data_IF_460358625526
#
_entry.id   IF_460358625526
#
_cell.length_a   1.000
_cell.length_b   1.000
_cell.length_c   1.000
_cell.angle_alpha   90.00
_cell.angle_beta   90.00
_cell.angle_gamma   90.00
#
_symmetry.space_group_name_H-M   'P 1'
#
loop_
_entity.id
_entity.type
_entity.pdbx_description
1 polymer ?
#
# COMPACT_ATOMS: atom_id res chain seq x y z
N UNK A 1 -15.91 -48.07 2.63
CA UNK A 1 -15.35 -46.82 2.78
C UNK A 1 -15.80 -46.03 2.01
N UNK A 2 -15.98 -44.33 2.31
CA UNK A 2 -16.92 -43.31 2.03
C UNK A 2 -15.71 -42.78 1.58
N UNK A 3 -15.88 -42.44 0.18
CA UNK A 3 -15.21 -41.72 -0.93
C UNK A 3 -15.43 -39.97 -0.58
N UNK A 4 -14.67 -39.38 -0.02
CA UNK A 4 -14.50 -37.77 0.33
C UNK A 4 -15.30 -37.12 -1.04
N UNK A 5 -16.00 -36.23 -1.14
CA UNK A 5 -16.12 -35.35 -1.97
C UNK A 5 -14.79 -34.67 -2.18
N UNK A 6 -14.01 -35.21 -3.17
CA UNK A 6 -12.76 -34.40 -4.29
C UNK A 6 -13.78 -32.64 -4.52
N UNK A 7 -12.92 -31.75 -3.60
CA UNK A 7 -13.80 -30.46 -3.18
C UNK A 7 -12.82 -29.45 -4.56
N UNK A 8 -14.02 -29.57 -5.95
CA UNK A 8 -12.84 -29.46 -7.17
C UNK A 8 -12.87 -27.49 -7.20
N UNK A 9 -12.16 -26.52 -5.75
CA UNK A 9 -12.50 -25.57 -5.96
C UNK A 9 -10.66 -25.52 -6.23
N UNK A 10 -10.33 -24.56 -7.08
CA UNK A 10 -8.78 -24.95 -7.15
C UNK A 10 -8.12 -23.86 -6.36
N UNK A 11 -6.69 -24.09 -5.91
CA UNK A 11 -6.36 -23.90 -4.77
C UNK A 11 -5.65 -22.33 -4.73
N UNK A 12 -5.91 -21.34 -3.81
CA UNK A 12 -5.36 -19.70 -4.35
C UNK A 12 -3.92 -20.71 -3.99
N UNK A 13 -3.33 -19.82 -5.39
CA UNK A 13 -2.00 -20.16 -5.60
C UNK A 13 -0.77 -19.18 -4.95
N UNK A 14 -0.13 -19.90 -3.21
CA UNK A 14 0.57 -18.73 -2.84
C UNK A 14 1.21 -18.28 -3.43
N UNK A 15 1.74 -16.95 -2.81
CA UNK A 15 1.85 -15.61 -3.80
C UNK A 15 3.47 -15.06 -4.00
N UNK A 16 4.11 -16.51 -3.87
CA UNK A 16 6.03 -16.78 -3.78
C UNK A 16 6.28 -15.50 -4.67
N UNK A 17 6.14 -15.40 -5.99
CA UNK A 17 6.41 -14.26 -6.60
C UNK A 17 6.40 -13.20 -6.18
N UNK A 18 5.20 -12.55 -5.32
CA UNK A 18 5.28 -11.48 -4.93
C UNK A 18 6.10 -11.02 -3.26
N UNK A 19 6.62 -12.28 -2.91
CA UNK A 19 7.23 -12.53 -1.64
C UNK A 19 8.36 -12.02 -1.98
N UNK A 20 8.96 -12.86 -3.26
CA UNK A 20 10.56 -12.51 -3.73
C UNK A 20 10.37 -11.47 -4.32
N UNK A 21 9.21 -10.82 -5.21
CA UNK A 21 9.75 -9.32 -5.36
C UNK A 21 9.29 -8.11 -4.54
N UNK A 22 8.59 -8.49 -3.55
CA UNK A 22 8.62 -7.62 -2.50
C UNK A 22 9.68 -7.27 -1.88
N UNK A 23 10.42 -8.57 -0.79
CA UNK A 23 11.47 -9.16 -0.33
C UNK A 23 12.63 -8.14 -1.22
N UNK A 24 12.88 -8.51 -2.42
CA UNK A 24 13.71 -7.72 -3.01
C UNK A 24 13.55 -6.42 -3.82
N UNK A 25 12.49 -5.74 -3.22
CA UNK A 25 12.22 -3.89 -3.50
C UNK A 25 12.90 -4.08 -2.03
N UNK A 26 12.34 -4.11 -0.98
CA UNK A 26 12.89 -3.82 0.49
C UNK A 26 14.59 -3.79 0.60
N UNK A 27 15.18 -5.12 -0.03
CA UNK A 27 16.41 -5.15 -0.12
C UNK A 27 17.34 -4.19 -0.05
N UNK A 28 16.92 -3.99 -2.02
CA UNK A 28 17.31 -2.60 -2.87
C UNK A 28 17.30 -1.33 -2.31
N UNK A 29 15.89 -0.99 -1.58
CA UNK A 29 15.25 0.10 -0.72
C UNK A 29 16.53 0.40 0.39
N UNK A 30 16.48 -0.28 0.69
CA UNK A 30 17.38 -0.40 2.30
C UNK A 30 18.85 -0.55 1.89
N UNK A 31 19.68 -1.36 0.89
CA UNK A 31 20.96 -0.87 -0.04
C UNK A 31 20.91 0.54 -0.32
N UNK A 32 19.97 0.92 -0.93
CA UNK A 32 20.21 2.30 -1.54
C UNK A 32 20.04 3.74 -0.49
N UNK A 33 18.89 3.26 0.42
CA UNK A 33 18.83 4.23 1.45
C UNK A 33 19.88 4.44 2.90
N UNK A 34 20.31 2.84 2.92
CA UNK A 34 21.28 3.10 4.35
C UNK A 34 22.81 2.77 3.77
N UNK A 35 22.48 1.77 2.75
CA UNK A 35 24.22 1.84 2.35
C UNK A 35 24.62 0.23 2.75
N UNK A 36 25.81 -0.06 2.55
CA UNK A 36 26.18 -1.88 3.16
C UNK A 36 27.30 -1.48 3.97
N UNK A 37 27.68 -0.78 4.34
CA UNK A 37 28.80 0.28 5.17
C UNK A 37 27.90 0.80 6.73
N UNK A 38 28.67 0.11 7.90
CA UNK A 38 27.53 0.69 9.11
C UNK A 38 28.30 2.24 8.91
N UNK A 39 27.46 3.37 9.48
CA UNK A 39 28.24 4.92 10.21
C UNK A 39 28.99 4.70 10.72
N UNK A 40 30.47 5.00 10.79
CA UNK A 40 31.22 5.57 11.90
C UNK A 40 31.29 6.12 13.62
N UNK A 41 29.75 6.38 13.25
CA UNK A 41 29.17 6.81 14.55
C UNK A 41 27.53 6.92 14.21
N UNK A 42 26.92 5.75 15.48
CA UNK A 42 25.51 5.54 15.31
C UNK A 42 25.11 5.98 16.25
N UNK A 43 24.52 7.65 15.33
CA UNK A 43 23.41 7.98 15.92
C UNK A 43 22.31 8.00 15.35
N UNK A 44 21.23 8.10 15.72
CA UNK A 44 19.58 8.58 14.89
C UNK A 44 19.44 9.40 14.51
N UNK A 45 20.11 10.54 14.17
CA UNK A 45 20.38 11.59 13.46
C UNK A 45 21.15 11.26 11.92
N UNK A 46 21.69 10.38 11.56
CA UNK A 46 22.35 9.75 10.68
C UNK A 46 21.38 8.77 10.09
N UNK A 47 20.65 7.89 10.70
CA UNK A 47 19.73 6.89 10.08
C UNK A 47 18.54 7.34 10.04
N UNK A 48 17.51 8.61 10.32
CA UNK A 48 16.78 9.43 10.23
C UNK A 48 16.06 9.89 8.90
N UNK A 49 17.28 10.56 8.18
CA UNK A 49 17.39 10.50 6.59
C UNK A 49 17.14 9.03 5.56
N UNK A 50 18.33 8.43 5.83
CA UNK A 50 17.76 6.93 5.30
C UNK A 50 16.58 6.22 5.70
N UNK A 51 16.21 6.27 6.99
CA UNK A 51 14.80 5.57 7.16
C UNK A 51 13.64 6.45 6.74
N UNK A 52 13.66 7.63 6.31
CA UNK A 52 12.60 8.27 5.61
C UNK A 52 12.82 7.65 4.04
N UNK A 53 13.65 8.04 3.37
CA UNK A 53 14.06 7.15 2.21
C UNK A 53 13.45 5.93 1.55
N UNK A 54 13.70 4.84 2.51
CA UNK A 54 13.24 3.74 2.45
C UNK A 54 11.44 3.68 3.00
N UNK A 55 11.13 4.32 3.37
CA UNK A 55 9.50 4.46 3.81
C UNK A 55 8.63 4.59 2.52
N UNK A 56 9.49 6.06 2.04
CA UNK A 56 8.93 6.71 0.41
C UNK A 56 9.01 5.62 -0.53
N UNK A 57 10.43 4.98 -0.46
CA UNK A 57 10.37 4.20 -1.36
C UNK A 57 9.67 2.30 -1.28
N UNK A 58 9.29 2.27 0.26
CA UNK A 58 8.26 1.24 0.48
C UNK A 58 6.18 1.60 -0.28
N UNK A 59 6.15 3.02 0.17
CA UNK A 59 5.33 3.59 -0.16
C UNK A 59 5.35 3.42 -2.20
N UNK A 60 6.04 4.06 -2.87
CA UNK A 60 6.31 3.62 -4.13
C UNK A 60 6.37 2.30 -4.70
N UNK A 61 6.72 1.14 -4.12
CA UNK A 61 6.74 -0.34 -4.29
C UNK A 61 5.29 -1.12 -3.45
N UNK A 62 4.86 -0.56 -2.91
CA UNK A 62 3.12 -0.81 -2.69
C UNK A 62 2.31 0.20 -3.29
N UNK A 63 2.46 0.97 -3.34
CA UNK A 63 1.40 1.95 -3.90
C UNK A 63 1.64 1.75 -5.72
N UNK A 64 2.89 1.64 -6.10
CA UNK A 64 2.61 1.82 -7.40
C UNK A 64 3.00 0.49 -8.54
N UNK A 65 4.69 -0.33 -7.80
CA UNK A 65 5.53 -1.13 -8.44
C UNK A 65 4.07 -2.25 -8.57
N UNK A 66 3.82 -2.83 -7.38
CA UNK A 66 2.64 -3.41 -6.91
C UNK A 66 1.70 -3.80 -7.57
N UNK A 67 0.99 -2.50 -8.36
CA UNK A 67 -0.22 -2.84 -8.90
C UNK A 67 -0.10 -2.50 -10.10
N UNK A 68 1.27 -2.20 -10.84
CA UNK A 68 1.34 -2.28 -12.05
C UNK A 68 2.20 -3.80 -12.56
N UNK A 69 2.79 -4.44 -11.60
CA UNK A 69 2.86 -5.38 -11.83
C UNK A 69 1.65 -6.53 -12.05
N UNK A 70 0.54 -6.24 -11.38
CA UNK A 70 -0.55 -6.92 -10.73
C UNK A 70 -1.23 -6.93 -12.34
N UNK A 71 -2.02 -5.16 -12.84
CA UNK A 71 -2.35 -5.13 -13.95
C UNK A 71 -1.66 -5.36 -15.13
N UNK A 72 -0.03 -6.06 -15.20
CA UNK A 72 0.57 -6.60 -16.17
C UNK A 72 0.22 -8.06 -16.42
N UNK A 73 0.25 -9.00 -15.55
CA UNK A 73 -0.34 -10.32 -14.83
C UNK A 73 -2.17 -9.96 -15.60
N UNK A 74 -2.23 -11.08 -16.15
CA UNK A 74 -3.48 -11.75 -17.50
C UNK A 74 -4.95 -11.94 -16.66
N UNK A 75 -5.62 -11.85 -16.83
CA UNK A 75 -7.43 -12.17 -16.59
C UNK A 75 -7.12 -13.26 -15.26
N UNK A 76 -7.53 -12.49 -14.29
CA UNK A 76 -8.17 -13.08 -12.72
C UNK A 76 -9.20 -13.77 -12.43
N UNK A 77 -8.96 -15.01 -12.19
CA UNK A 77 -10.13 -15.67 -11.88
C UNK A 77 -11.36 -15.15 -10.71
N UNK A 78 -10.09 -14.93 -9.00
CA UNK A 78 -10.86 -14.92 -8.36
C UNK A 78 -10.12 -13.46 -7.97
N UNK A 79 -10.52 -12.25 -8.50
CA UNK A 79 -9.75 -10.77 -7.88
C UNK A 79 -9.85 -10.26 -6.47
N UNK A 80 -10.80 -10.59 -6.22
CA UNK A 80 -11.19 -9.99 -4.55
C UNK A 80 -9.99 -10.67 -3.49
N UNK A 81 -9.99 -12.71 -3.65
CA UNK A 81 -9.37 -13.18 -2.78
C UNK A 81 -7.88 -13.36 -3.19
N UNK A 82 -7.32 -12.93 -4.39
CA UNK A 82 -6.10 -12.50 -5.06
C UNK A 82 -5.61 -11.16 -4.14
N UNK A 83 -6.23 -10.22 -4.56
CA UNK A 83 -6.25 -8.75 -3.79
C UNK A 83 -6.23 -8.92 -2.15
N UNK A 84 -6.83 -9.85 -1.48
CA UNK A 84 -6.95 -9.92 -0.14
C UNK A 84 -5.20 -10.57 0.31
N UNK A 85 -4.94 -11.87 -0.26
CA UNK A 85 -4.09 -12.45 -0.11
C UNK A 85 -2.43 -11.53 -0.43
N UNK A 86 -2.91 -10.65 -1.33
CA UNK A 86 -1.49 -9.64 -1.77
C UNK A 86 -1.74 -8.75 -0.42
N UNK A 87 -2.82 -8.14 -0.05
CA UNK A 87 -2.86 -7.02 1.01
C UNK A 87 -2.18 -7.77 2.55
N UNK A 88 -2.63 -8.59 2.66
CA UNK A 88 -2.21 -9.55 3.71
C UNK A 88 -0.39 -9.64 3.86
N UNK A 89 0.13 -9.98 2.34
CA UNK A 89 1.25 -10.08 2.31
C UNK A 89 2.16 -9.20 2.16
N UNK A 90 1.90 -8.12 1.88
CA UNK A 90 2.40 -6.82 1.59
C UNK A 90 2.62 -5.76 3.22
N UNK A 91 1.01 -6.06 4.07
CA UNK A 91 0.78 -5.66 5.37
C UNK A 91 2.28 -6.64 6.50
N UNK A 92 2.31 -7.96 5.90
CA UNK A 92 3.15 -8.54 7.13
C UNK A 92 4.43 -8.04 6.40
N UNK A 93 4.92 -7.65 5.22
CA UNK A 93 6.17 -7.40 4.57
C UNK A 93 6.41 -5.88 5.35
N UNK A 94 5.58 -4.95 5.62
CA UNK A 94 5.51 -3.92 5.70
C UNK A 94 5.78 -3.63 7.18
N UNK A 95 5.22 -4.51 8.29
CA UNK A 95 5.38 -4.82 9.77
C UNK A 95 6.49 -4.54 9.91
N UNK A 96 7.39 -6.25 9.57
CA UNK A 96 8.45 -6.09 9.82
C UNK A 96 9.51 -5.16 9.43
N UNK A 97 9.40 -4.43 8.31
CA UNK A 97 10.49 -3.06 8.12
C UNK A 97 10.26 -1.91 9.31
N UNK A 98 8.62 -1.82 9.45
CA UNK A 98 8.43 -0.28 9.56
C UNK A 98 8.79 -0.43 11.80
N UNK A 99 8.33 -1.72 12.21
CA UNK A 99 8.32 -1.54 13.65
C UNK A 99 10.15 -1.60 13.69
N UNK A 100 11.37 -2.08 13.41
CA UNK A 100 12.27 -2.07 14.05
C UNK A 100 12.79 -0.91 13.35
N UNK A 101 12.01 -0.24 12.74
CA UNK A 101 12.47 1.42 12.27
C UNK A 101 12.76 2.35 13.25
N UNK A 102 11.75 1.65 14.50
CA UNK A 102 11.75 2.71 15.82
C UNK A 102 12.94 2.54 17.00
N UNK A 103 13.74 1.13 16.32
CA UNK A 103 14.90 1.34 17.17
C UNK A 103 16.54 1.70 16.71
N UNK A 104 16.00 2.23 15.50
CA UNK A 104 17.28 3.22 14.95
C UNK A 104 17.03 4.11 14.36
N UNK A 105 15.91 5.03 14.63
CA UNK A 105 15.04 6.32 14.59
C UNK A 105 14.50 6.88 16.00
N UNK A 106 14.63 8.28 16.30
CA UNK A 106 14.04 8.43 17.39
C UNK A 106 12.41 9.10 17.25
N UNK A 107 11.99 8.27 16.74
CA UNK A 107 10.95 7.91 16.84
C UNK A 107 9.87 7.77 18.22
N UNK A 108 8.81 8.52 18.82
CA UNK A 108 7.79 7.60 19.52
C UNK A 108 7.30 6.72 19.16
N UNK A 109 6.76 5.36 20.08
CA UNK A 109 5.79 4.31 19.34
C UNK A 109 4.77 5.20 18.78
N UNK A 110 3.91 6.12 18.88
CA UNK A 110 2.95 6.39 18.28
C UNK A 110 3.11 6.81 16.86
N UNK A 111 4.29 7.68 16.96
CA UNK A 111 4.48 7.98 15.28
C UNK A 111 4.97 6.61 14.55
N UNK A 112 5.44 5.71 15.05
CA UNK A 112 5.79 4.34 14.09
C UNK A 112 4.41 3.70 13.76
N UNK A 113 3.56 3.62 14.51
CA UNK A 113 2.23 3.58 14.67
C UNK A 113 1.33 4.79 13.75
N UNK A 114 1.44 5.62 13.86
CA UNK A 114 0.34 6.52 12.78
C UNK A 114 1.06 5.97 11.42
N UNK A 115 2.66 6.14 10.77
CA UNK A 115 3.26 6.15 9.83
C UNK A 115 2.54 4.19 9.19
N UNK A 116 1.97 3.47 10.32
CA UNK A 116 1.82 1.65 10.26
C UNK A 116 0.68 2.29 9.58
N UNK A 117 -0.17 2.40 10.21
CA UNK A 117 -1.80 2.82 9.82
C UNK A 117 -1.98 3.37 8.79
N UNK A 118 -1.62 4.62 7.97
CA UNK A 118 -1.47 4.91 7.04
C UNK A 118 -1.14 4.17 5.78
N UNK A 119 0.21 3.39 5.99
CA UNK A 119 0.52 2.59 5.08
C UNK A 119 -0.77 1.26 4.82
N UNK A 120 -0.89 0.51 5.94
CA UNK A 120 -2.16 -0.42 5.85
C UNK A 120 -3.65 0.25 4.91
N UNK A 121 -3.95 1.07 5.68
CA UNK A 121 -5.43 2.09 4.68
C UNK A 121 -4.77 2.51 3.42
N UNK A 122 -3.42 2.83 2.95
CA UNK A 122 -3.41 3.15 1.97
C UNK A 122 -3.11 1.86 0.58
N UNK A 123 -2.18 0.67 1.10
CA UNK A 123 -2.35 -0.54 0.62
C UNK A 123 -3.88 -1.45 0.45
N UNK A 124 -4.66 -1.08 1.65
CA UNK A 124 -6.16 -1.73 1.50
C UNK A 124 -6.48 -1.01 0.72
N UNK A 125 -6.84 -0.09 0.11
CA UNK A 125 -7.78 1.07 -0.94
C UNK A 125 -6.82 0.70 -2.29
N UNK A 126 -5.33 0.72 -2.27
CA UNK A 126 -5.16 0.06 -3.76
C UNK A 126 -5.46 -1.37 -3.94
N UNK A 127 -5.33 -2.10 -2.67
CA UNK A 127 -5.92 -3.44 -2.76
C UNK A 127 -7.36 -3.55 -3.58
N UNK A 128 -7.94 -2.74 -2.87
CA UNK A 128 -9.56 -2.79 -3.18
C UNK A 128 -10.03 -2.11 -4.72
N UNK A 129 -8.98 -1.28 -5.15
CA UNK A 129 -9.28 -0.57 -6.50
C UNK A 129 -8.72 -1.75 -7.31
N UNK A 130 -7.48 -2.54 -7.05
CA UNK A 130 -7.26 -3.59 -8.05
C UNK A 130 -8.37 -4.64 -8.12
N UNK A 131 -9.11 -5.13 -7.19
CA UNK A 131 -9.86 -6.51 -6.90
C UNK A 131 -10.66 -5.48 -8.13
N UNK A 132 -11.68 -4.48 -7.61
CA UNK A 132 -12.47 -3.69 -8.37
C UNK A 132 -12.19 -3.51 -10.06
N UNK A 133 -10.98 -3.32 -10.44
CA UNK A 133 -10.47 -2.95 -11.65
C UNK A 133 -10.38 -4.27 -12.42
N UNK A 134 -10.14 -5.38 -11.63
CA UNK A 134 -9.60 -6.76 -12.19
C UNK A 134 -10.93 -7.12 -12.59
N UNK A 135 -12.10 -6.93 -12.27
CA UNK A 135 -13.37 -7.66 -12.42
C UNK A 135 -13.43 -6.58 -14.03
N UNK A 136 -13.28 -5.55 -14.28
CA UNK A 136 -13.66 -4.78 -15.63
C UNK A 136 -12.50 -4.82 -16.43
N UNK A 137 -12.93 -5.29 -17.72
CA UNK A 137 -11.95 -5.10 -18.70
C UNK A 137 -10.89 -4.14 -18.79
N UNK A 138 -9.82 -4.19 -20.17
CA UNK A 138 -8.51 -3.39 -20.38
C UNK A 138 -8.46 -2.09 -20.17
N UNK A 139 -9.44 -1.24 -20.17
CA UNK A 139 -9.21 0.33 -19.99
C UNK A 139 -9.51 0.52 -18.13
N UNK A 140 -10.14 -0.34 -17.55
CA UNK A 140 -10.03 0.16 -15.87
C UNK A 140 -8.52 0.09 -15.53
N UNK A 141 -8.33 -1.24 -16.30
CA UNK A 141 -6.54 -0.79 -15.45
C UNK A 141 -5.68 0.47 -15.96
N UNK A 142 -5.51 0.91 -17.25
CA UNK A 142 -5.09 2.27 -17.41
C UNK A 142 -5.57 2.84 -16.44
N UNK A 143 -6.48 3.17 -16.33
CA UNK A 143 -7.28 4.41 -15.31
C UNK A 143 -7.10 4.09 -13.68
N UNK A 144 -7.07 2.96 -13.63
CA UNK A 144 -6.08 2.62 -12.09
C UNK A 144 -4.96 3.12 -11.82
N UNK A 145 -4.29 2.64 -13.10
CA UNK A 145 -2.97 3.50 -12.65
C UNK A 145 -2.65 5.06 -12.88
N UNK A 146 -3.44 5.46 -13.77
CA UNK A 146 -3.58 7.11 -14.22
C UNK A 146 -4.17 7.84 -12.42
N UNK A 147 -4.82 6.91 -11.85
CA UNK A 147 -5.69 7.45 -10.43
C UNK A 147 -4.52 7.51 -9.51
N UNK A 148 -3.95 6.60 -9.08
CA UNK A 148 -2.88 6.41 -8.58
C UNK A 148 -1.66 7.16 -8.44
N UNK A 149 -1.25 7.47 -9.94
CA UNK A 149 -0.35 8.65 -10.30
C UNK A 149 -0.47 9.91 -10.11
N UNK A 150 -1.88 10.16 -9.63
CA UNK A 150 -2.69 11.25 -9.97
C UNK A 150 -2.38 11.93 -8.11
N UNK A 151 -2.99 10.40 -7.74
CA UNK A 151 -3.44 11.00 -6.08
C UNK A 151 -2.01 10.72 -5.77
N UNK A 152 -1.02 10.35 -6.46
CA UNK A 152 0.67 10.63 -6.07
C UNK A 152 1.09 12.15 -5.95
N UNK A 153 0.95 12.56 -7.11
CA UNK A 153 1.87 13.47 -7.74
C UNK A 153 1.03 14.65 -8.14
N UNK A 154 -0.53 14.90 -8.14
CA UNK A 154 -0.76 16.08 -8.18
C UNK A 154 -0.96 16.87 -7.24
N UNK A 155 -1.37 16.63 -5.77
CA UNK A 155 -1.45 17.16 -4.95
C UNK A 155 0.18 18.03 -4.57
N UNK A 156 1.05 17.39 -4.39
CA UNK A 156 2.38 17.89 -3.95
C UNK A 156 2.64 18.93 -5.21
N UNK A 157 2.29 18.80 -6.66
CA UNK A 157 2.76 19.91 -7.69
C UNK A 157 1.79 21.09 -7.15
N UNK A 158 0.41 20.77 -7.10
CA UNK A 158 -0.33 21.94 -7.11
C UNK A 158 -0.25 23.19 -5.84
N UNK A 159 0.03 22.16 -4.88
CA UNK A 159 0.84 23.19 -3.75
C UNK A 159 1.91 23.94 -4.49
N UNK A 160 2.73 23.46 -5.03
CA UNK A 160 4.28 24.38 -5.16
C UNK A 160 4.36 24.80 -6.28
N UNK A 161 2.92 24.51 -7.37
CA UNK A 161 2.93 25.45 -8.69
C UNK A 161 2.10 27.12 -8.32
N UNK A 162 0.77 26.51 -7.58
CA UNK A 162 -0.29 27.67 -7.29
C UNK A 162 -0.22 27.67 -5.99
N UNK A 163 0.63 27.47 -4.87
CA UNK A 163 1.25 28.67 -3.86
C UNK A 163 -0.55 27.59 -3.05
N UNK A 164 -0.94 26.85 -2.93
CA UNK A 164 -1.54 26.49 -2.27
C UNK A 164 -1.47 25.88 -0.71
N UNK A 165 -2.69 25.43 0.45
CA UNK A 165 -2.27 25.18 1.29
C UNK A 165 -1.60 23.82 1.55
N UNK A 166 -0.43 24.20 2.68
CA UNK A 166 0.16 22.54 2.63
C UNK A 166 -0.78 21.73 2.85
N UNK A 167 -2.01 21.86 3.92
CA UNK A 167 -2.50 20.53 4.09
C UNK A 167 -2.94 19.67 3.10
N UNK A 168 -3.17 20.32 1.51
CA UNK A 168 -3.34 19.55 0.12
C UNK A 168 -2.09 18.65 0.19
N UNK A 169 -1.11 19.10 0.22
CA UNK A 169 0.17 18.26 -0.01
C UNK A 169 0.02 16.95 0.29
N UNK A 170 -0.82 16.59 1.69
CA UNK A 170 -0.07 15.67 2.50
C UNK A 170 -1.93 14.55 2.11
N UNK A 171 -2.36 15.13 1.44
CA UNK A 171 -3.53 14.20 0.78
C UNK A 171 -2.54 12.91 -0.04
N UNK A 172 -1.43 13.16 -0.75
CA UNK A 172 -0.32 12.35 -1.04
C UNK A 172 0.12 11.50 -0.10
N UNK A 173 0.11 10.05 -0.58
CA UNK A 173 0.95 9.43 0.51
C UNK A 173 2.11 9.30 0.73
N UNK A 174 2.63 9.62 -0.59
CA UNK A 174 4.25 10.10 -0.44
C UNK A 174 4.71 11.20 0.06
N UNK A 175 3.93 12.23 0.10
CA UNK A 175 3.89 13.54 0.57
C UNK A 175 3.65 13.36 2.32
N UNK A 176 3.05 12.55 2.56
CA UNK A 176 1.98 12.71 4.05
C UNK A 176 3.36 12.03 4.94
N UNK A 177 3.95 10.30 4.25
CA UNK A 177 4.79 9.71 5.10
C UNK A 177 6.16 10.16 5.16
N UNK A 178 6.66 11.58 4.09
CA UNK A 178 8.12 12.04 4.41
C UNK A 178 7.51 13.05 5.50
N UNK A 179 6.03 13.84 5.39
CA UNK A 179 6.06 14.88 6.54
C UNK A 179 6.09 14.27 7.87
N UNK A 180 5.30 12.92 8.09
CA UNK A 180 5.19 12.42 9.54
C UNK A 180 6.28 11.71 10.06
N UNK A 181 7.22 11.14 8.49
CA UNK A 181 8.92 10.54 8.93
C UNK A 181 9.96 11.52 9.20
N UNK A 182 9.47 12.90 8.97
CA UNK A 182 10.39 14.34 9.32
C UNK A 182 10.13 15.15 10.60
N UNK A 183 9.26 14.98 11.19
CA UNK A 183 8.54 15.33 12.43
C UNK A 183 9.33 15.12 13.92
N UNK A 184 10.28 14.47 13.84
CA UNK A 184 11.28 13.76 14.57
C UNK A 184 10.58 13.14 16.01
N UNK A 185 10.76 13.74 17.30
CA UNK A 185 10.39 13.56 18.30
C UNK A 185 9.29 14.37 18.42
N UNK A 186 8.77 15.19 17.98
CA UNK A 186 7.19 16.25 18.37
C UNK A 186 6.47 15.10 18.66
N UNK A 187 5.01 15.47 19.42
CA UNK A 187 3.75 15.18 19.89
C UNK A 187 3.25 14.94 18.56
N UNK A 188 2.58 14.31 18.48
CA UNK A 188 1.43 13.88 17.16
C UNK A 188 0.00 14.48 17.53
N UNK A 189 -0.40 15.45 16.88
CA UNK A 189 -1.69 16.53 16.48
C UNK A 189 -2.65 15.70 16.86
N UNK A 190 -3.70 15.64 17.36
CA UNK A 190 -4.82 14.80 17.61
C UNK A 190 -5.79 14.70 15.78
N UNK A 191 -5.53 15.74 15.05
CA UNK A 191 -5.99 16.20 13.50
C UNK A 191 -5.05 14.83 12.75
N UNK A 192 -4.32 14.00 13.22
CA UNK A 192 -3.45 13.08 12.35
C UNK A 192 -3.77 11.65 12.58
N UNK A 193 -4.30 11.58 13.47
CA UNK A 193 -5.66 10.29 13.71
C UNK A 193 -6.40 10.01 12.77
N UNK A 194 -7.27 11.60 12.78
CA UNK A 194 -8.62 11.48 11.61
C UNK A 194 -8.52 11.52 10.50
N UNK A 195 -7.10 11.48 9.88
CA UNK A 195 -7.06 11.47 8.49
C UNK A 195 -6.66 9.71 8.27
N UNK A 196 -5.85 9.09 9.12
CA UNK A 196 -5.90 7.95 9.12
C UNK A 196 -7.58 7.21 9.23
N UNK A 197 -8.33 7.89 9.62
CA UNK A 197 -9.99 6.85 10.42
C UNK A 197 -10.41 7.54 8.73
N UNK A 198 -10.24 8.50 8.22
CA UNK A 198 -10.96 8.76 6.80
C UNK A 198 -10.22 8.30 5.45
N UNK A 199 -8.97 7.30 6.06
CA UNK A 199 -8.26 6.35 4.84
C UNK A 199 -8.93 5.13 4.76
N UNK A 200 -8.79 4.70 5.58
CA UNK A 200 -9.59 3.64 6.51
C UNK A 200 -11.35 3.37 6.29
N UNK A 201 -11.95 4.65 6.00
CA UNK A 201 -13.24 4.73 5.70
C UNK A 201 -13.15 4.78 4.24
N UNK A 202 -12.44 5.50 3.44
CA UNK A 202 -12.57 5.38 1.99
C UNK A 202 -11.81 3.88 1.35
N UNK A 203 -11.03 3.09 2.36
CA UNK A 203 -10.63 1.61 1.50
C UNK A 203 -11.65 0.92 1.85
N UNK A 204 -12.72 1.33 2.69
CA UNK A 204 -13.88 0.49 3.05
C UNK A 204 -15.10 0.93 2.14
N UNK A 205 -15.17 1.61 1.38
CA UNK A 205 -16.11 2.22 0.44
C UNK A 205 -15.56 1.47 -0.65
N UNK A 206 -14.24 1.66 -0.86
CA UNK A 206 -13.57 0.82 -2.11
C UNK A 206 -13.60 -0.15 -2.05
N UNK A 207 -13.69 -1.03 -1.00
CA UNK A 207 -14.02 -2.57 -1.31
C UNK A 207 -15.61 -2.78 -1.29
N UNK A 208 -16.30 -2.06 -0.63
CA UNK A 208 -17.73 -2.98 -0.58
C UNK A 208 -17.66 -2.33 -2.41
N UNK A 209 -17.76 -1.33 -2.74
CA UNK A 209 -18.45 -1.59 -4.11
C UNK A 209 -17.35 -2.13 -5.35
N UNK A 210 -16.35 -2.73 -4.62
CA UNK A 210 -15.56 -3.92 -5.17
C UNK A 210 -16.41 -5.28 -4.91
N UNK A 211 -16.84 -5.52 -3.93
CA UNK A 211 -17.57 -6.96 -3.57
C UNK A 211 -19.10 -6.52 -3.81
N UNK A 212 -19.64 -5.58 -4.35
CA UNK A 212 -20.76 -4.96 -4.70
C UNK A 212 -21.24 -5.21 -6.62
N UNK A 213 -20.14 -5.10 -6.93
CA UNK A 213 -20.25 -4.85 -8.50
C UNK A 213 -20.00 -6.69 -8.68
N UNK A 214 -19.05 -7.32 -7.97
CA UNK A 214 -18.88 -8.82 -7.82
C UNK A 214 -20.17 -9.70 -7.96
N UNK A 215 -20.71 -9.61 -7.24
CA UNK A 215 -21.84 -10.06 -6.93
C UNK A 215 -23.06 -10.00 -7.87
N UNK A 216 -23.48 -8.54 -8.15
CA UNK A 216 -24.31 -8.75 -9.47
C UNK A 216 -23.72 -8.73 -10.67
N UNK A 217 -22.62 -9.61 -10.85
CA UNK A 217 -22.27 -9.72 -12.28
C UNK A 217 -22.52 -11.85 -12.52
N UNK A 218 -22.35 -12.14 -10.77
CA UNK A 218 -22.99 -14.01 -10.99
C UNK A 218 -24.38 -13.86 -11.40
N UNK A 219 -25.38 -13.00 -10.34
CA UNK A 219 -26.85 -13.37 -10.93
C UNK A 219 -27.32 -13.01 -12.77
N UNK A 220 -26.68 -12.05 -12.92
CA UNK A 220 -26.74 -11.58 -14.34
C UNK A 220 -26.59 -13.26 -15.37
N UNK A 221 -25.77 -13.84 -14.74
CA UNK A 221 -24.83 -15.27 -15.40
C UNK A 221 -25.86 -16.13 -15.59
N UNK A 222 -26.53 -16.28 -13.69
CA UNK A 222 -27.14 -17.42 -13.67
C UNK A 222 -28.70 -17.11 -14.66
N UNK A 223 -29.22 -15.93 -14.88
CA UNK A 223 -30.81 -15.63 -15.09
C UNK A 223 -30.90 -15.61 -16.56
N UNK A 224 -29.30 -16.25 -17.45
CA UNK A 224 -29.39 -16.33 -18.80
C UNK A 224 -29.60 -18.13 -19.40
N UNK A 225 -29.16 -18.86 -18.04
CA UNK A 225 -29.00 -19.76 -18.13
C UNK A 225 -30.24 -21.00 -17.72
#
# INVERSE_FOLDING_TARGET
>A
MSVAPDDPRPELPIPRGLVFAASGWIAASWVIAIGVQPPLQPSSAVYTPAARMLLASMVIGGLVAWPLFRLSTGRIRRPIARALLDLATLVALFQIVIWPLRLVTSWPADRTLLLDLHGIAWLASVAGVLAWAAARGGGARVWTMILIMVWLVVPPVLVITLGLSGDLAKISPLFEVWSIASDGPAEIAPGDWRRVAIEFAVAAVIWWAAIATSTAGEESADSVA
#
